data_IF_816628231731
#
_entry.id   IF_816628231731
#
_cell.length_a   1.000
_cell.length_b   1.000
_cell.length_c   1.000
_cell.angle_alpha   90.00
_cell.angle_beta   90.00
_cell.angle_gamma   90.00
#
_symmetry.space_group_name_H-M   'P 1'
#
loop_
_entity.id
_entity.type
_entity.pdbx_description
1 polymer ?
#
# COMPACT_ATOMS: atom_id res chain seq x y z
N UNK A 1 7.25 8.28 -3.97
CA UNK A 1 6.72 7.45 -4.62
C UNK A 1 7.22 6.09 -4.91
N UNK A 2 6.22 4.98 -3.82
CA UNK A 2 6.81 4.22 -3.83
C UNK A 2 6.21 3.11 -5.67
N UNK A 3 7.15 2.39 -6.15
CA UNK A 3 6.89 1.65 -7.26
C UNK A 3 6.41 0.33 -7.47
N UNK A 4 6.71 -0.15 -6.26
CA UNK A 4 6.94 -1.32 -6.10
C UNK A 4 5.89 -1.87 -4.72
N UNK A 5 5.26 -3.39 -4.59
CA UNK A 5 4.40 -4.04 -3.84
C UNK A 5 5.93 -4.46 -2.29
N UNK A 6 5.72 -3.85 -1.43
CA UNK A 6 6.66 -4.28 -0.26
C UNK A 6 6.18 -5.81 -0.27
N UNK A 7 7.57 -6.54 0.16
CA UNK A 7 6.96 -7.66 0.55
C UNK A 7 6.13 -8.04 1.67
N UNK A 8 5.51 -8.95 2.11
CA UNK A 8 4.68 -9.00 2.99
C UNK A 8 5.47 -9.16 4.05
N UNK A 9 6.84 -9.45 3.87
CA UNK A 9 7.95 -10.18 5.27
C UNK A 9 8.41 -9.37 5.86
N UNK A 10 9.14 -8.27 4.98
CA UNK A 10 9.86 -7.08 5.27
C UNK A 10 8.55 -5.56 6.07
N UNK A 11 7.41 -6.04 5.82
CA UNK A 11 6.15 -5.15 6.14
C UNK A 11 5.87 -5.69 7.51
N UNK A 12 6.36 -6.90 8.13
CA UNK A 12 6.15 -7.69 9.10
C UNK A 12 7.19 -7.58 10.13
N UNK A 13 8.34 -7.14 9.55
CA UNK A 13 9.45 -6.89 10.24
C UNK A 13 9.72 -5.09 10.53
N UNK A 14 9.09 -4.62 9.79
CA UNK A 14 9.36 -2.95 9.61
C UNK A 14 7.77 -2.70 11.46
N UNK A 15 6.69 -3.23 11.39
CA UNK A 15 6.36 -3.30 12.09
C UNK A 15 6.55 -3.28 13.66
N UNK A 16 7.28 -4.32 13.62
CA UNK A 16 7.54 -4.41 15.54
C UNK A 16 8.59 -3.05 15.26
N UNK A 17 9.16 -2.32 14.70
CA UNK A 17 9.93 -1.15 14.77
C UNK A 17 9.45 -0.26 14.91
N UNK A 18 8.61 -0.25 14.02
CA UNK A 18 7.47 1.11 14.63
C UNK A 18 6.51 1.26 15.87
N UNK A 19 6.04 0.16 16.16
CA UNK A 19 5.97 -0.38 17.56
C UNK A 19 6.52 0.50 18.35
N UNK A 20 7.89 0.23 18.33
CA UNK A 20 9.22 0.09 19.35
C UNK A 20 9.30 1.65 19.59
N UNK A 21 9.47 2.09 18.21
CA UNK A 21 9.33 3.92 18.27
C UNK A 21 8.17 4.62 19.03
N UNK A 22 7.18 3.93 18.75
CA UNK A 22 6.09 4.85 19.03
C UNK A 22 5.74 4.59 20.37
N UNK A 23 6.49 3.55 21.26
CA UNK A 23 6.65 3.39 22.67
C UNK A 23 7.80 3.43 23.19
N UNK A 24 8.78 4.09 22.41
CA UNK A 24 10.10 4.34 23.21
C UNK A 24 9.89 5.84 24.29
N UNK A 25 10.96 5.31 25.04
CA UNK A 25 10.87 5.69 26.35
C UNK A 25 12.09 7.33 26.85
N UNK A 26 12.61 7.37 25.75
CA UNK A 26 14.36 7.43 25.89
C UNK A 26 15.54 6.50 26.22
N UNK A 27 15.01 5.61 27.49
CA UNK A 27 15.93 5.21 28.33
C UNK A 27 15.36 3.46 28.52
N UNK A 28 14.23 2.95 28.22
CA UNK A 28 13.75 1.24 28.25
C UNK A 28 12.54 1.04 26.83
N UNK A 29 12.60 0.23 26.13
CA UNK A 29 11.41 -0.22 25.87
C UNK A 29 10.07 -0.95 26.91
N UNK A 30 8.94 0.20 26.75
CA UNK A 30 7.91 0.07 27.17
C UNK A 30 7.11 -0.86 26.63
N UNK A 31 6.41 -1.75 27.64
CA UNK A 31 5.26 -2.99 27.20
C UNK A 31 4.16 -2.28 26.26
N UNK A 32 4.06 -3.77 25.86
CA UNK A 32 2.56 -3.46 24.84
C UNK A 32 1.53 -2.62 25.05
N UNK A 33 0.77 -2.04 25.46
CA UNK A 33 -0.53 -2.25 25.85
C UNK A 33 -1.78 -2.53 25.05
N UNK A 34 -1.53 -1.82 24.05
CA UNK A 34 -2.42 -2.24 22.86
C UNK A 34 -1.68 -2.84 21.32
N UNK A 35 -2.66 -3.73 20.99
CA UNK A 35 -2.12 -4.18 19.72
C UNK A 35 -2.26 -3.48 18.59
N UNK A 36 -1.47 -3.86 17.90
CA UNK A 36 -1.20 -3.12 16.44
C UNK A 36 -2.29 -2.79 15.33
N UNK A 37 -3.22 -4.01 15.30
CA UNK A 37 -4.28 -3.66 14.97
C UNK A 37 -5.32 -2.89 15.30
N UNK A 38 -5.38 -2.74 16.70
CA UNK A 38 -6.54 -1.56 17.38
C UNK A 38 -5.82 -0.39 17.31
N UNK A 39 -4.36 0.01 16.69
CA UNK A 39 -3.63 1.19 16.75
C UNK A 39 -4.30 1.33 15.34
N UNK A 40 -4.36 0.61 14.60
CA UNK A 40 -3.98 0.87 13.05
C UNK A 40 -5.81 1.62 12.54
N UNK A 41 -6.66 0.67 13.80
CA UNK A 41 -8.57 1.18 13.34
C UNK A 41 -8.22 2.68 13.24
N UNK A 42 -9.42 3.50 12.76
CA UNK A 42 -9.68 4.61 12.74
C UNK A 42 -9.84 5.08 13.77
N UNK A 43 -9.78 6.16 13.85
CA UNK A 43 -10.04 7.23 15.25
C UNK A 43 -11.48 7.05 15.61
N UNK A 44 -13.02 7.13 14.51
CA UNK A 44 -14.12 7.06 14.87
C UNK A 44 -14.45 5.67 15.33
N UNK A 45 -13.18 4.97 15.34
CA UNK A 45 -13.77 3.33 15.53
C UNK A 45 -13.07 2.79 16.92
N UNK A 46 -12.22 4.08 17.65
CA UNK A 46 -11.88 4.42 18.73
C UNK A 46 -10.38 3.55 18.89
N UNK A 47 -9.56 3.81 17.61
CA UNK A 47 -8.45 3.30 17.25
C UNK A 47 -7.31 5.02 16.86
N UNK A 48 -6.18 4.84 16.96
CA UNK A 48 -5.22 5.98 16.86
C UNK A 48 -5.18 6.90 15.47
N UNK A 49 -5.95 5.61 14.46
CA UNK A 49 -5.53 6.09 13.52
C UNK A 49 -4.51 5.69 12.34
N UNK A 50 -3.56 4.83 13.22
CA UNK A 50 -2.21 4.24 12.41
C UNK A 50 -2.43 3.79 11.39
N UNK A 51 -1.53 3.87 9.61
CA UNK A 51 -2.34 3.38 8.90
C UNK A 51 -1.77 1.62 9.03
N UNK A 52 -2.27 1.07 8.46
CA UNK A 52 -2.12 -0.24 8.01
C UNK A 52 -1.06 -0.26 6.96
N UNK A 53 0.50 -0.84 7.35
CA UNK A 53 1.23 -0.62 6.13
C UNK A 53 1.01 -1.69 4.77
N UNK A 54 0.58 -2.83 4.82
CA UNK A 54 0.47 -3.09 3.93
C UNK A 54 -0.71 -2.86 3.10
N UNK A 55 -2.37 -2.45 3.63
CA UNK A 55 -3.42 -1.50 2.72
C UNK A 55 -2.68 -0.15 2.55
N UNK A 56 -1.34 0.62 3.24
CA UNK A 56 -1.36 1.47 2.44
C UNK A 56 -0.33 1.33 1.54
N UNK A 57 0.53 0.70 1.66
CA UNK A 57 1.35 -0.11 0.26
C UNK A 57 0.38 -0.66 -0.88
N UNK A 58 -0.63 -1.08 -1.03
CA UNK A 58 -1.93 -1.31 -1.94
C UNK A 58 -2.41 0.17 -2.35
N UNK A 59 -2.56 0.62 -1.66
CA UNK A 59 -3.38 2.17 -2.25
C UNK A 59 -2.00 2.94 -2.92
N UNK A 60 -1.06 2.86 -2.20
CA UNK A 60 0.02 3.55 -3.26
C UNK A 60 0.26 3.36 -4.87
N UNK A 61 0.33 1.88 -4.79
CA UNK A 61 0.44 1.05 -5.75
C UNK A 61 -1.05 1.66 -6.76
N UNK A 62 -2.05 1.81 -6.69
CA UNK A 62 -3.51 1.90 -7.16
C UNK A 62 -3.22 3.08 -7.17
N UNK A 63 -3.02 4.35 -6.41
CA UNK A 63 -2.67 5.72 -6.75
C UNK A 63 -1.81 5.70 -7.98
N UNK A 64 -0.26 5.23 -8.45
CA UNK A 64 0.64 5.38 -9.13
C UNK A 64 -0.28 4.47 -10.19
N UNK A 65 -0.76 3.62 -10.39
CA UNK A 65 -1.34 3.03 -11.63
C UNK A 65 -2.60 3.82 -12.35
N UNK A 66 -3.28 4.82 -11.30
CA UNK A 66 -4.05 5.65 -11.50
C UNK A 66 -3.34 6.71 -12.68
N UNK A 67 -2.29 7.41 -11.71
CA UNK A 67 -1.69 8.09 -12.30
C UNK A 67 -1.11 8.42 -13.81
N UNK A 68 -0.56 6.80 -13.98
CA UNK A 68 -0.28 6.43 -15.32
C UNK A 68 -1.66 5.98 -16.14
N UNK A 69 -2.79 5.81 -15.92
CA UNK A 69 -3.96 5.79 -16.82
C UNK A 69 -4.27 7.32 -17.05
N UNK A 70 -4.66 8.18 -16.05
CA UNK A 70 -4.97 9.73 -16.57
C UNK A 70 -3.57 9.89 -17.37
N UNK A 71 -2.25 10.35 -16.70
CA UNK A 71 -1.66 11.02 -17.80
C UNK A 71 0.12 9.73 -18.35
N UNK A 72 -0.51 9.38 -19.72
CA UNK A 72 0.57 8.46 -19.92
C UNK A 72 1.44 9.60 -20.60
N UNK A 73 1.16 10.70 -20.78
CA UNK A 73 2.64 11.57 -21.30
C UNK A 73 3.74 11.81 -20.22
N UNK A 74 3.30 11.66 -19.34
CA UNK A 74 4.31 12.89 -18.40
C UNK A 74 5.59 11.41 -18.32
N UNK A 75 6.66 12.19 -17.97
CA UNK A 75 8.13 11.56 -17.87
C UNK A 75 7.77 9.88 -16.63
N UNK A 76 7.18 10.32 -15.52
CA UNK A 76 7.11 9.06 -14.74
C UNK A 76 6.40 7.88 -15.00
N UNK A 77 5.13 8.52 -15.96
CA UNK A 77 4.26 7.16 -16.62
C UNK A 77 5.05 6.62 -17.84
N UNK A 78 6.33 7.41 -18.78
CA UNK A 78 6.87 6.42 -19.60
C UNK A 78 8.18 5.90 -18.88
N UNK A 79 8.80 6.02 -18.12
CA UNK A 79 9.58 5.41 -17.44
C UNK A 79 9.02 4.15 -16.74
N UNK A 80 8.17 3.85 -15.64
CA UNK A 80 7.32 3.32 -15.46
C UNK A 80 6.89 2.67 -15.88
N UNK A 81 6.24 2.49 -17.46
CA UNK A 81 5.59 1.76 -18.35
C UNK A 81 7.02 1.08 -19.21
N UNK A 82 8.16 1.96 -19.60
CA UNK A 82 9.06 0.85 -19.94
C UNK A 82 9.84 0.06 -19.44
N UNK A 83 10.33 0.50 -17.85
CA UNK A 83 10.64 -0.60 -16.51
C UNK A 83 9.75 -1.63 -16.28
N UNK A 84 8.44 -1.49 -16.20
CA UNK A 84 7.54 -2.18 -15.74
C UNK A 84 6.44 -2.67 -16.37
N UNK A 85 6.24 -1.91 -17.29
CA UNK A 85 4.59 -2.85 -18.39
C UNK A 85 5.21 -3.51 -19.42
N UNK A 86 6.51 -3.55 -20.09
CA UNK A 86 7.49 -4.51 -21.08
C UNK A 86 7.15 -5.71 -20.63
N UNK A 87 7.63 -6.02 -19.29
CA UNK A 87 7.65 -6.98 -18.69
C UNK A 87 6.53 -8.12 -18.35
N UNK A 88 5.31 -6.99 -17.91
CA UNK A 88 4.00 -7.90 -17.73
C UNK A 88 3.59 -7.76 -19.15
N UNK A 89 3.33 -7.36 -20.39
CA UNK A 89 3.12 -7.37 -21.69
C UNK A 89 3.78 -8.79 -22.51
N UNK A 90 5.22 -8.45 -22.38
CA UNK A 90 5.93 -9.87 -22.65
C UNK A 90 5.77 -11.03 -22.26
N UNK A 91 5.16 -11.21 -20.69
CA UNK A 91 4.88 -12.52 -20.27
C UNK A 91 3.23 -12.84 -20.82
N UNK A 92 2.70 -11.46 -20.88
CA UNK A 92 0.91 -11.62 -21.38
C UNK A 92 1.33 -12.64 -22.59
N UNK A 93 2.25 -12.17 -23.74
CA UNK A 93 2.08 -12.99 -24.65
C UNK A 93 2.56 -14.15 -24.65
N UNK A 94 3.84 -14.53 -23.50
CA UNK A 94 3.86 -15.88 -23.48
C UNK A 94 2.84 -16.99 -22.57
N UNK A 95 2.10 -16.42 -21.64
CA UNK A 95 0.98 -17.26 -21.31
C UNK A 95 -0.58 -16.39 -21.37
N UNK A 96 -1.12 -16.96 -22.45
CA UNK A 96 -2.26 -15.80 -22.71
C UNK A 96 -3.24 -15.72 -21.82
N UNK A 97 -3.57 -14.75 -20.84
CA UNK A 97 -4.65 -15.17 -19.85
C UNK A 97 -4.72 -13.19 -19.59
N UNK A 98 -6.11 -13.23 -19.71
CA UNK A 98 -6.23 -11.68 -19.17
C UNK A 98 -5.82 -10.72 -17.69
N UNK A 99 -4.70 -9.76 -17.60
CA UNK A 99 -4.91 -9.90 -16.20
C UNK A 99 -5.31 -8.36 -16.39
N UNK A 100 -6.08 -7.91 -17.21
CA UNK A 100 -6.91 -6.35 -16.79
C UNK A 100 -7.53 -6.13 -15.66
N UNK A 101 -8.15 -7.33 -14.72
CA UNK A 101 -8.64 -7.55 -13.76
C UNK A 101 -8.00 -7.35 -12.13
N UNK A 102 -6.84 -7.51 -12.26
CA UNK A 102 -5.92 -7.33 -11.58
C UNK A 102 -5.11 -5.76 -11.01
N UNK A 103 -5.25 -5.26 -12.41
CA UNK A 103 -5.33 -3.47 -11.80
C UNK A 103 -6.46 -2.78 -11.47
N UNK A 104 -7.63 -3.30 -11.93
CA UNK A 104 -9.35 -2.47 -12.00
C UNK A 104 -9.46 -3.53 -10.46
N UNK A 105 -9.21 -4.36 -10.16
CA UNK A 105 -8.98 -5.24 -8.78
C UNK A 105 -8.25 -4.33 -7.16
N UNK A 106 -7.09 -3.97 -7.80
CA UNK A 106 -6.03 -3.23 -6.95
C UNK A 106 -6.49 -1.55 -6.83
N UNK A 107 -7.66 -1.37 -7.96
CA UNK A 107 -8.08 0.34 -7.89
C UNK A 107 -8.99 0.15 -6.75
N UNK A 108 -10.07 -1.09 -7.14
CA UNK A 108 -11.30 -1.19 -6.29
C UNK A 108 -10.66 -1.15 -4.70
N UNK A 109 -9.50 -2.01 -4.40
CA UNK A 109 -9.11 -2.83 -2.90
C UNK A 109 -8.54 -1.27 -2.25
N UNK A 110 -8.05 -0.35 -2.87
CA UNK A 110 -7.31 0.67 -2.63
C UNK A 110 -7.99 2.12 -2.38
N UNK A 111 -9.52 2.08 -3.15
CA UNK A 111 -10.47 3.16 -3.09
C UNK A 111 -11.05 2.82 -1.69
N UNK A 112 -11.12 1.74 -1.90
CA UNK A 112 -12.23 0.92 -0.51
C UNK A 112 -11.30 1.27 1.34
N UNK A 113 -10.26 1.15 0.86
CA UNK A 113 -9.38 1.43 2.20
C UNK A 113 -9.27 2.96 2.06
N UNK A 114 -9.45 3.82 1.47
CA UNK A 114 -9.27 5.38 1.24
C UNK A 114 -10.00 5.67 1.71
N UNK A 115 -11.55 5.32 1.38
CA UNK A 115 -12.70 5.45 2.36
C UNK A 115 -13.08 4.91 3.65
N UNK A 116 -12.45 3.72 3.56
CA UNK A 116 -12.45 3.47 5.68
C UNK A 116 -11.31 4.28 6.13
N UNK A 117 -10.02 4.35 5.50
CA UNK A 117 -9.41 5.66 6.32
C UNK A 117 -10.00 7.21 6.64
N UNK A 118 -10.45 7.43 5.78
CA UNK A 118 -11.28 9.24 5.93
C UNK A 118 -12.30 9.21 6.27
N UNK A 119 -12.72 8.34 6.92
CA UNK A 119 -14.25 8.23 7.83
C UNK A 119 -15.37 8.56 6.74
N UNK A 120 -15.17 8.24 5.54
CA UNK A 120 -16.21 8.74 4.77
C UNK A 120 -17.16 7.72 4.50
N UNK A 121 -18.06 7.26 5.16
CA UNK A 121 -18.96 6.18 5.59
C UNK A 121 -20.21 6.43 6.21
#
# INVERSE_FOLDING_TARGET
MSCFRLLKTLLKEFQPLAVDFFWYDGNRRRTYWIAWDKLCSSKLKGGLGFRNLEAFNLVLLAKQLWSILISPKCLVSKVLKAKYFLVTISLKLRWGHDHLTLGEVLIWQGTSYARVVDGLG
#
